data_IF_425807150538
#
_entry.id   IF_425807150538
#
_cell.length_a   1.000
_cell.length_b   1.000
_cell.length_c   1.000
_cell.angle_alpha   90.00
_cell.angle_beta   90.00
_cell.angle_gamma   90.00
#
_symmetry.space_group_name_H-M   'P 1'
#
loop_
_entity.id
_entity.type
_entity.pdbx_description
1 polymer ?
#
# COMPACT_ATOMS: atom_id res chain seq x y z
N UNK A 1 50.41 -40.15 -55.66
CA UNK A 1 49.45 -38.92 -56.07
C UNK A 1 49.41 -37.79 -54.79
N UNK A 2 49.26 -36.98 -55.16
CA UNK A 2 48.97 -35.55 -54.48
C UNK A 2 49.32 -35.65 -53.00
N UNK A 3 49.81 -34.60 -52.22
CA UNK A 3 49.76 -32.64 -52.04
C UNK A 3 48.90 -32.48 -51.39
N UNK A 4 48.74 -31.50 -50.31
CA UNK A 4 48.77 -30.58 -49.50
C UNK A 4 47.58 -30.41 -48.77
N UNK A 5 47.53 -30.03 -47.36
CA UNK A 5 47.64 -28.52 -46.69
C UNK A 5 46.19 -28.17 -46.42
N UNK A 6 45.97 -27.25 -45.40
CA UNK A 6 45.29 -26.18 -44.78
C UNK A 6 43.89 -27.12 -43.62
N UNK A 7 43.80 -26.73 -42.58
CA UNK A 7 43.06 -25.31 -42.56
C UNK A 7 41.58 -25.23 -41.78
N UNK A 8 40.69 -25.07 -41.37
CA UNK A 8 39.81 -24.95 -41.47
C UNK A 8 38.82 -24.45 -39.52
N UNK A 9 39.13 -22.95 -39.02
CA UNK A 9 38.16 -23.49 -37.56
C UNK A 9 36.55 -23.66 -37.56
N UNK A 10 36.33 -23.83 -36.41
CA UNK A 10 35.42 -22.88 -36.01
C UNK A 10 34.33 -22.85 -34.68
N UNK A 11 34.19 -22.56 -33.72
CA UNK A 11 33.18 -22.49 -32.47
C UNK A 11 33.05 -23.13 -31.90
N UNK A 12 33.31 -22.80 -30.18
CA UNK A 12 32.94 -23.15 -29.17
C UNK A 12 31.85 -21.77 -28.77
N UNK A 13 30.39 -21.99 -28.51
CA UNK A 13 29.30 -21.44 -28.05
C UNK A 13 29.14 -21.68 -26.77
N UNK A 14 28.87 -20.71 -26.22
CA UNK A 14 28.36 -20.71 -24.91
C UNK A 14 27.18 -20.13 -24.69
N UNK A 15 25.97 -20.87 -24.17
CA UNK A 15 24.61 -20.61 -24.24
C UNK A 15 24.25 -21.86 -23.48
N UNK A 16 24.38 -21.68 -22.28
CA UNK A 16 23.77 -22.94 -20.99
C UNK A 16 23.40 -21.95 -20.25
N UNK A 17 23.09 -20.61 -20.12
CA UNK A 17 21.91 -19.84 -19.21
C UNK A 17 20.56 -19.47 -19.83
N UNK A 18 19.54 -19.18 -19.17
CA UNK A 18 18.18 -18.90 -19.69
C UNK A 18 17.11 -19.99 -20.23
N UNK A 19 16.77 -20.56 -19.32
CA UNK A 19 15.82 -21.28 -19.60
C UNK A 19 15.07 -22.03 -18.12
N UNK A 20 14.48 -21.27 -16.63
CA UNK A 20 14.52 -22.08 -15.84
C UNK A 20 13.39 -20.84 -14.87
N UNK A 21 12.34 -20.64 -15.94
CA UNK A 21 11.63 -20.42 -15.65
C UNK A 21 10.23 -20.74 -16.34
N UNK A 22 9.70 -21.46 -16.10
CA UNK A 22 8.31 -22.04 -16.68
C UNK A 22 8.19 -23.64 -16.65
N UNK A 23 8.31 -24.04 -15.28
CA UNK A 23 7.67 -25.65 -15.10
C UNK A 23 7.20 -25.95 -13.62
N UNK A 24 6.37 -25.19 -12.89
CA UNK A 24 5.26 -25.32 -11.96
C UNK A 24 3.45 -25.10 -12.29
N UNK A 25 3.45 -25.07 -13.38
CA UNK A 25 1.67 -25.29 -13.56
C UNK A 25 1.78 -26.89 -14.37
N UNK A 26 0.81 -27.76 -14.17
CA UNK A 26 0.45 -29.20 -14.71
C UNK A 26 1.58 -30.05 -13.82
N UNK A 27 0.97 -30.34 -12.92
CA UNK A 27 0.85 -31.95 -12.00
C UNK A 27 0.22 -31.79 -10.98
N UNK A 28 -1.39 -31.75 -11.07
CA UNK A 28 -2.55 -33.09 -9.98
C UNK A 28 -4.22 -32.96 -10.60
N UNK A 29 -3.86 -34.22 -11.75
CA UNK A 29 -5.53 -34.60 -11.96
C UNK A 29 -6.00 -35.47 -10.85
N UNK A 30 -7.43 -35.67 -10.60
CA UNK A 30 -7.95 -36.97 -10.63
C UNK A 30 -7.91 -37.97 -9.53
N UNK A 31 -8.02 -37.41 -8.48
CA UNK A 31 -8.43 -38.50 -7.24
C UNK A 31 -9.17 -37.81 -5.94
N UNK A 32 -10.48 -37.18 -6.20
CA UNK A 32 -11.15 -37.20 -5.23
C UNK A 32 -13.34 -37.17 -6.12
N UNK A 33 -13.17 -38.19 -6.79
CA UNK A 33 -14.04 -38.48 -7.50
C UNK A 33 -14.59 -39.45 -6.98
N UNK A 34 -15.13 -39.82 -5.57
CA UNK A 34 -15.73 -40.93 -5.34
C UNK A 34 -16.10 -41.13 -3.65
N UNK A 35 -16.97 -39.81 -2.81
CA UNK A 35 -17.38 -40.14 -1.85
C UNK A 35 -19.09 -39.31 -1.90
N UNK A 36 -19.52 -39.56 -2.85
CA UNK A 36 -20.81 -38.84 -2.59
C UNK A 36 -21.78 -39.91 -3.31
N UNK A 37 -22.44 -41.07 -2.11
CA UNK A 37 -23.44 -41.36 -2.03
C UNK A 37 -24.02 -42.55 -0.90
N UNK A 38 -25.30 -42.14 -0.22
CA UNK A 38 -25.20 -42.50 0.93
C UNK A 38 -25.07 -42.17 2.16
N UNK A 39 -25.82 -40.36 2.41
CA UNK A 39 -26.70 -40.46 3.41
C UNK A 39 -27.42 -39.19 2.98
N UNK A 40 -28.76 -39.39 2.58
CA UNK A 40 -30.33 -38.39 2.57
C UNK A 40 -31.18 -39.45 3.64
N UNK A 41 -31.37 -37.56 4.52
CA UNK A 41 -32.81 -37.24 4.91
C UNK A 41 -32.22 -36.26 5.68
N UNK A 42 -33.40 -35.45 5.60
CA UNK A 42 -33.39 -33.85 6.66
C UNK A 42 -32.28 -32.94 6.57
N UNK A 43 -31.50 -32.32 5.87
CA UNK A 43 -30.56 -31.36 6.03
C UNK A 43 -30.32 -30.25 5.00
N UNK A 44 -31.31 -30.66 3.31
CA UNK A 44 -30.99 -30.11 1.95
C UNK A 44 -32.00 -28.70 2.36
N UNK A 45 -32.89 -28.64 2.65
CA UNK A 45 -33.98 -27.09 2.62
C UNK A 45 -33.40 -26.50 3.69
N UNK A 46 -32.51 -26.81 4.94
CA UNK A 46 -31.92 -25.88 5.87
C UNK A 46 -30.79 -25.51 5.50
N UNK A 47 -30.02 -26.49 4.51
CA UNK A 47 -28.76 -26.02 4.26
C UNK A 47 -28.74 -24.87 2.65
N UNK A 48 -29.72 -24.76 2.03
CA UNK A 48 -30.43 -24.22 1.42
C UNK A 48 -30.51 -22.76 1.46
N UNK A 49 -31.30 -22.39 2.64
CA UNK A 49 -31.50 -21.27 3.46
C UNK A 49 -30.41 -20.50 3.91
N UNK A 50 -29.79 -21.17 4.84
CA UNK A 50 -28.30 -20.82 5.43
C UNK A 50 -27.66 -20.46 4.34
N UNK A 51 -26.98 -21.29 3.32
CA UNK A 51 -26.67 -20.65 2.19
C UNK A 51 -26.72 -19.79 1.61
N UNK A 52 -28.36 -19.69 1.19
CA UNK A 52 -28.46 -17.96 0.86
C UNK A 52 -28.00 -16.79 1.86
N UNK A 53 -28.56 -17.22 3.17
CA UNK A 53 -28.08 -16.19 3.82
C UNK A 53 -26.68 -15.95 3.96
N UNK A 54 -25.93 -16.96 3.81
CA UNK A 54 -24.27 -16.52 3.77
C UNK A 54 -23.81 -16.23 2.78
N UNK A 55 -24.91 -16.33 1.96
CA UNK A 55 -23.73 -16.12 -0.28
C UNK A 55 -24.17 -14.77 -0.04
N UNK A 56 -25.44 -14.27 0.34
CA UNK A 56 -25.60 -12.31 -0.45
C UNK A 56 -25.23 -11.82 0.44
N UNK A 57 -24.02 -10.90 -0.16
CA UNK A 57 -23.24 -9.92 0.49
C UNK A 57 -24.23 -8.27 1.05
N UNK A 58 -25.19 -8.77 0.31
CA UNK A 58 -26.09 -7.46 0.40
C UNK A 58 -26.75 -7.97 1.66
N UNK A 59 -27.50 -6.83 2.25
CA UNK A 59 -28.90 -6.63 3.75
C UNK A 59 -29.96 -6.62 3.03
N UNK A 60 -31.20 -6.82 3.62
CA UNK A 60 -32.68 -6.68 3.32
C UNK A 60 -32.85 -5.89 1.83
N UNK A 61 -32.34 -4.88 2.11
CA UNK A 61 -32.88 -3.43 1.48
C UNK A 61 -31.91 -3.44 -0.10
N UNK A 62 -30.81 -4.02 -0.50
CA UNK A 62 -30.24 -4.87 -1.44
C UNK A 62 -29.00 -3.58 -1.04
N UNK A 63 -28.18 -3.47 0.04
CA UNK A 63 -27.00 -2.63 0.09
C UNK A 63 -25.81 -3.75 1.01
N UNK A 64 -24.54 -3.17 -0.13
CA UNK A 64 -23.56 -3.72 1.06
C UNK A 64 -23.62 -3.78 2.15
N UNK A 65 -23.02 -2.30 2.61
CA UNK A 65 -23.27 -1.71 4.07
C UNK A 65 -24.57 -1.77 4.32
N UNK A 66 -25.01 -1.97 6.15
CA UNK A 66 -25.47 -1.81 6.48
C UNK A 66 -25.13 -0.76 7.45
N UNK A 67 -25.81 0.24 8.50
CA UNK A 67 -25.06 1.48 9.03
C UNK A 67 -25.27 0.97 10.35
N UNK A 68 -26.36 0.31 11.04
CA UNK A 68 -26.20 -0.07 12.78
C UNK A 68 -24.52 -1.17 12.46
N UNK A 69 -24.55 -2.29 11.63
CA UNK A 69 -23.74 -3.00 11.78
C UNK A 69 -22.11 -2.56 11.26
N UNK A 70 -22.01 -1.72 10.37
CA UNK A 70 -20.59 -1.66 9.83
C UNK A 70 -20.58 0.32 10.10
N UNK A 71 -21.38 1.33 9.88
CA UNK A 71 -21.23 2.56 10.42
C UNK A 71 -20.95 3.30 11.61
N UNK A 72 -22.19 2.94 12.17
CA UNK A 72 -22.48 2.99 13.82
C UNK A 72 -21.27 2.62 14.59
N UNK A 73 -20.52 2.00 14.49
CA UNK A 73 -19.62 1.17 15.32
C UNK A 73 -18.49 2.39 15.29
N UNK A 74 -18.02 3.00 13.75
CA UNK A 74 -16.82 3.43 13.59
C UNK A 74 -17.40 5.34 13.77
N UNK A 75 -18.57 5.73 13.57
CA UNK A 75 -18.71 7.22 14.21
C UNK A 75 -18.45 6.98 15.88
N UNK A 76 -19.06 5.88 16.48
CA UNK A 76 -19.27 5.68 18.02
C UNK A 76 -17.68 5.41 18.48
N UNK A 77 -16.81 5.07 17.77
CA UNK A 77 -15.15 4.90 18.55
C UNK A 77 -14.39 5.88 18.17
N UNK A 78 -14.94 6.81 16.81
CA UNK A 78 -14.05 7.69 16.31
C UNK A 78 -14.53 8.91 16.12
N UNK A 79 -15.86 9.25 16.67
CA UNK A 79 -16.14 10.72 16.72
C UNK A 79 -16.61 10.88 17.27
N UNK A 80 -18.05 10.18 18.02
CA UNK A 80 -18.76 10.27 19.87
C UNK A 80 -17.68 11.15 20.81
N UNK A 81 -16.47 10.92 20.79
CA UNK A 81 -15.82 11.63 22.64
C UNK A 81 -15.69 13.06 21.81
N UNK A 82 -15.75 13.63 20.59
CA UNK A 82 -15.04 15.05 20.45
C UNK A 82 -16.96 15.70 19.80
N UNK A 83 -17.57 14.56 18.94
CA UNK A 83 -18.66 15.20 18.16
C UNK A 83 -20.28 14.46 19.08
N UNK A 84 -20.43 14.30 20.39
CA UNK A 84 -21.21 13.86 20.87
C UNK A 84 -21.88 15.03 21.60
N UNK A 85 -23.22 13.97 22.42
CA UNK A 85 -24.34 14.68 23.32
C UNK A 85 -23.37 15.54 24.50
N UNK A 86 -22.55 15.25 24.95
CA UNK A 86 -21.92 15.73 26.15
C UNK A 86 -20.82 16.66 25.50
N UNK A 87 -20.09 16.26 24.31
CA UNK A 87 -19.05 17.44 23.39
C UNK A 87 -19.32 17.44 22.22
N UNK A 88 -19.61 18.62 21.69
CA UNK A 88 -19.74 18.77 20.52
C UNK A 88 -18.72 20.19 19.70
N UNK A 89 -17.83 19.94 19.98
CA UNK A 89 -16.53 20.37 19.15
C UNK A 89 -16.90 21.49 17.41
N UNK A 90 -16.68 22.61 17.35
CA UNK A 90 -17.49 23.35 16.89
C UNK A 90 -18.66 23.34 16.11
N UNK A 91 -19.72 22.97 17.41
CA UNK A 91 -20.98 22.90 17.25
C UNK A 91 -21.74 21.88 16.32
N UNK A 92 -20.80 20.99 16.04
CA UNK A 92 -21.16 19.67 15.02
C UNK A 92 -21.19 18.43 15.58
N UNK A 93 -22.81 18.24 15.94
CA UNK A 93 -22.54 16.91 16.81
C UNK A 93 -23.04 15.30 15.23
N UNK A 94 -22.30 14.40 15.69
CA UNK A 94 -22.57 13.12 14.75
C UNK A 94 -23.97 12.54 15.53
N UNK A 95 -24.09 12.56 16.97
CA UNK A 95 -25.00 11.65 16.98
C UNK A 95 -26.53 12.13 16.15
N UNK A 96 -27.14 13.72 16.29
CA UNK A 96 -27.34 14.19 15.69
C UNK A 96 -27.73 13.55 13.56
N UNK A 97 -28.55 13.09 13.28
CA UNK A 97 -29.32 12.59 12.14
C UNK A 97 -29.11 13.77 11.37
N UNK A 98 -29.96 14.83 11.53
CA UNK A 98 -30.43 15.99 10.56
C UNK A 98 -28.76 16.69 10.46
N UNK A 99 -28.24 17.37 11.74
CA UNK A 99 -26.94 17.70 11.22
C UNK A 99 -25.73 17.11 10.56
N UNK A 100 -25.41 15.87 10.65
CA UNK A 100 -24.41 14.50 9.86
C UNK A 100 -25.30 15.11 8.39
N UNK A 101 -26.24 14.87 7.77
CA UNK A 101 -27.16 14.72 6.79
C UNK A 101 -26.56 16.11 6.06
N UNK A 102 -26.21 17.55 6.39
CA UNK A 102 -25.86 18.45 6.00
C UNK A 102 -24.48 18.25 5.62
N UNK A 103 -23.74 17.77 5.72
CA UNK A 103 -22.20 17.14 5.42
C UNK A 103 -22.18 15.75 4.51
N UNK A 104 -23.12 15.13 4.45
CA UNK A 104 -23.21 13.74 3.73
C UNK A 104 -24.33 14.27 1.88
N UNK A 105 -23.83 14.22 1.02
CA UNK A 105 -24.61 14.34 -0.45
C UNK A 105 -25.39 12.50 -0.40
N UNK A 106 -26.25 12.13 -0.25
CA UNK A 106 -26.13 10.79 -0.85
C UNK A 106 -26.12 10.47 -2.52
N UNK A 107 -25.50 8.75 -2.04
CA UNK A 107 -25.08 8.54 -3.09
C UNK A 107 -24.15 9.19 -4.22
N UNK A 108 -23.47 10.09 -3.48
CA UNK A 108 -21.69 10.69 -4.09
C UNK A 108 -21.28 11.14 -3.18
N UNK A 109 -20.06 10.28 -2.29
CA UNK A 109 -19.26 10.39 -1.63
C UNK A 109 -18.17 11.50 -1.90
N UNK A 110 -18.17 11.82 -3.63
CA UNK A 110 -17.26 12.66 -4.07
C UNK A 110 -17.57 14.06 -3.94
N UNK A 111 -19.34 14.57 -3.55
CA UNK A 111 -19.74 15.47 -3.14
C UNK A 111 -19.90 16.20 -1.67
N UNK A 112 -19.53 14.64 -1.06
CA UNK A 112 -19.56 14.83 0.67
C UNK A 112 -18.46 15.71 0.92
N UNK A 113 -19.06 16.52 1.94
CA UNK A 113 -17.90 16.57 2.62
C UNK A 113 -17.08 16.48 3.60
N UNK A 114 -18.42 15.75 4.70
CA UNK A 114 -17.73 15.21 5.09
C UNK A 114 -16.97 14.12 4.91
N UNK A 115 -17.19 12.85 3.76
CA UNK A 115 -15.73 12.46 3.44
C UNK A 115 -14.47 13.31 3.12
N UNK A 116 -14.69 14.62 1.29
CA UNK A 116 -13.52 15.01 1.39
C UNK A 116 -12.79 15.69 1.70
N UNK A 117 -13.82 16.66 2.52
CA UNK A 117 -13.34 17.92 3.80
C UNK A 117 -12.23 17.29 4.48
N UNK A 118 -13.19 16.60 5.16
CA UNK A 118 -12.45 16.32 6.75
C UNK A 118 -12.34 14.75 6.98
N UNK A 119 -12.58 13.26 6.02
CA UNK A 119 -12.25 12.08 6.14
C UNK A 119 -11.10 12.09 5.56
N UNK A 120 -10.63 12.75 3.96
CA UNK A 120 -9.74 12.09 3.04
C UNK A 120 -8.01 13.36 2.78
N UNK A 121 -8.80 14.53 3.44
CA UNK A 121 -7.50 15.79 3.37
C UNK A 121 -6.58 15.01 3.93
N UNK A 122 -5.27 16.09 3.87
CA UNK A 122 -4.26 15.60 3.89
C UNK A 122 -3.93 16.76 4.86
N UNK A 123 -4.81 17.53 5.66
CA UNK A 123 -4.44 19.01 6.33
C UNK A 123 -4.45 18.74 7.98
N UNK A 124 -3.15 19.05 8.95
CA UNK A 124 -3.70 18.55 9.76
C UNK A 124 -4.77 19.11 10.98
N UNK A 125 -5.16 20.40 10.37
CA UNK A 125 -5.94 21.31 11.21
C UNK A 125 -7.57 20.89 10.65
N UNK A 126 -7.55 20.58 9.19
CA UNK A 126 -8.56 20.34 8.84
C UNK A 126 -9.59 18.38 9.38
N UNK A 127 -8.45 17.66 9.08
CA UNK A 127 -8.32 16.22 9.28
C UNK A 127 -9.41 15.57 10.55
N UNK A 128 -10.39 15.09 10.24
CA UNK A 128 -11.30 14.32 11.18
C UNK A 128 -11.15 12.77 11.18
N UNK A 129 -10.32 11.91 12.24
CA UNK A 129 -10.19 12.61 13.81
C UNK A 129 -9.11 12.75 13.25
N UNK A 130 -8.28 14.19 14.10
CA UNK A 130 -7.03 14.73 13.98
C UNK A 130 -5.98 12.91 14.64
N UNK A 131 -5.03 13.72 14.07
CA UNK A 131 -3.91 12.30 13.86
C UNK A 131 -3.19 12.43 15.60
N UNK A 132 -3.37 13.19 16.02
CA UNK A 132 -3.09 13.00 18.09
C UNK A 132 -3.73 12.63 18.95
N UNK A 133 -5.84 12.44 18.41
CA UNK A 133 -6.89 12.01 18.43
C UNK A 133 -7.35 10.81 17.94
N UNK A 134 -6.95 9.30 17.54
CA UNK A 134 -7.37 8.89 16.99
C UNK A 134 -7.11 8.27 15.53
N UNK A 135 -6.15 9.40 15.04
CA UNK A 135 -6.34 9.69 13.79
C UNK A 135 -7.27 9.46 12.59
N UNK A 136 -6.66 9.51 11.32
CA UNK A 136 -7.65 9.12 10.03
C UNK A 136 -8.39 7.39 10.71
N UNK A 137 -9.55 7.40 9.80
CA UNK A 137 -9.97 6.55 9.67
C UNK A 137 -9.35 5.45 8.76
N UNK A 138 -8.99 4.09 9.17
CA UNK A 138 -8.30 3.05 8.51
C UNK A 138 -9.34 3.03 7.18
N UNK A 139 -8.08 2.68 5.90
CA UNK A 139 -8.93 2.21 4.49
C UNK A 139 -10.20 1.57 4.87
N UNK A 140 -9.87 0.17 5.12
CA UNK A 140 -11.80 -0.50 5.52
C UNK A 140 -12.60 0.86 6.10
N UNK A 141 -12.45 1.35 7.10
CA UNK A 141 -13.25 2.37 7.43
C UNK A 141 -13.72 3.36 6.92
N UNK A 142 -13.04 3.97 5.96
CA UNK A 142 -12.83 4.80 5.06
C UNK A 142 -13.71 3.98 4.06
N UNK A 143 -13.59 2.87 3.01
CA UNK A 143 -14.30 2.45 2.46
C UNK A 143 -15.78 1.91 2.88
N UNK A 144 -15.80 1.71 3.68
CA UNK A 144 -17.19 1.25 4.47
C UNK A 144 -17.84 3.01 4.45
N UNK A 145 -17.64 4.31 5.19
CA UNK A 145 -18.46 5.32 5.13
C UNK A 145 -18.69 5.69 3.63
N UNK A 146 -17.33 5.68 2.25
CA UNK A 146 -17.74 5.70 0.63
C UNK A 146 -18.94 4.97 0.39
N UNK A 147 -19.05 3.55 0.55
CA UNK A 147 -19.87 2.70 -0.22
C UNK A 147 -20.75 2.66 0.95
N UNK A 148 -21.47 3.07 2.00
CA UNK A 148 -22.86 3.26 2.77
C UNK A 148 -22.91 5.00 2.12
N UNK A 149 -22.09 6.10 1.52
CA UNK A 149 -22.81 6.80 0.88
C UNK A 149 -23.09 6.78 -0.03
N UNK A 150 -22.17 6.35 -0.90
CA UNK A 150 -22.93 5.83 -2.25
C UNK A 150 -23.61 5.10 -2.56
N UNK A 151 -24.20 4.33 -1.55
CA UNK A 151 -25.54 3.69 -1.97
C UNK A 151 -27.07 4.43 -0.82
N UNK A 152 -26.82 5.78 -0.62
CA UNK A 152 -27.99 6.55 -0.65
C UNK A 152 -27.58 7.07 1.14
N UNK A 153 -26.49 6.85 1.78
CA UNK A 153 -26.50 7.45 2.92
C UNK A 153 -27.38 6.85 4.39
N UNK A 154 -28.08 5.33 3.98
CA UNK A 154 -29.30 5.32 4.55
C UNK A 154 -29.33 5.23 6.10
N UNK A 155 -30.00 5.72 7.02
CA UNK A 155 -29.93 6.25 8.63
C UNK A 155 -31.15 5.57 8.68
N UNK A 156 -31.64 4.42 9.21
CA UNK A 156 -32.78 3.54 9.59
C UNK A 156 -33.20 4.45 10.82
N UNK A 157 -34.87 5.34 10.88
CA UNK A 157 -35.23 5.88 12.23
C UNK A 157 -35.24 4.69 13.18
N UNK A 158 -34.88 5.03 14.60
CA UNK A 158 -34.84 4.84 15.10
C UNK A 158 -33.80 4.08 16.23
N UNK A 159 -32.61 3.96 15.27
CA UNK A 159 -31.51 3.56 15.08
C UNK A 159 -30.59 4.54 16.11
N UNK A 160 -29.89 4.69 17.11
CA UNK A 160 -29.69 6.50 17.92
C UNK A 160 -27.87 5.64 18.18
N UNK A 161 -27.02 6.26 17.88
CA UNK A 161 -25.44 6.08 18.26
C UNK A 161 -25.22 6.17 19.22
N UNK A 162 -26.14 6.56 20.46
CA UNK A 162 -25.97 6.34 21.79
C UNK A 162 -26.71 5.24 22.88
N UNK A 163 -27.49 4.80 22.00
CA UNK A 163 -28.32 3.52 22.64
C UNK A 163 -27.58 2.35 22.27
N UNK A 164 -26.95 2.23 21.08
CA UNK A 164 -25.86 1.01 20.68
C UNK A 164 -24.55 0.60 22.11
N UNK A 165 -24.26 1.51 22.76
CA UNK A 165 -23.11 1.42 23.32
C UNK A 165 -23.22 0.05 24.61
N UNK A 166 -24.68 -0.15 24.61
CA UNK A 166 -24.91 -1.48 25.79
C UNK A 166 -25.05 -2.31 24.78
N UNK A 167 -25.07 -2.28 23.44
CA UNK A 167 -25.42 -3.96 22.30
C UNK A 167 -24.22 -4.38 21.65
N UNK A 168 -23.23 -5.22 21.94
CA UNK A 168 -22.14 -6.03 21.73
C UNK A 168 -20.72 -4.79 21.60
N UNK A 169 -19.81 -5.81 22.21
CA UNK A 169 -18.80 -6.13 21.69
C UNK A 169 -18.40 -6.82 20.44
N UNK A 170 -18.85 -5.88 19.42
CA UNK A 170 -18.28 -6.46 18.46
C UNK A 170 -16.61 -5.99 18.19
N UNK A 171 -16.02 -6.94 17.81
CA UNK A 171 -14.60 -6.24 17.62
C UNK A 171 -14.86 -5.44 16.18
N UNK A 172 -14.86 -4.62 16.13
CA UNK A 172 -13.94 -4.24 15.05
C UNK A 172 -13.18 -4.68 14.40
N UNK A 173 -12.84 -5.99 13.81
CA UNK A 173 -11.84 -6.33 13.42
C UNK A 173 -11.54 -5.49 12.01
N UNK A 174 -10.58 -4.55 12.21
CA UNK A 174 -10.12 -4.33 11.49
C UNK A 174 -9.57 -5.53 10.75
N UNK A 175 -9.32 -6.15 9.51
CA UNK A 175 -8.99 -7.01 8.83
C UNK A 175 -7.87 -7.18 8.13
N UNK A 176 -7.00 -6.73 9.50
CA UNK A 176 -5.21 -7.17 9.25
C UNK A 176 -5.02 -8.00 9.31
N UNK A 177 -3.95 -8.50 7.78
CA UNK A 177 -4.13 -9.44 7.42
C UNK A 177 -4.03 -10.92 8.52
N UNK A 178 -4.55 -11.89 8.58
CA UNK A 178 -5.16 -12.97 9.11
C UNK A 178 -3.69 -13.78 9.27
N UNK A 179 -3.29 -14.11 8.47
CA UNK A 179 -2.15 -15.03 7.77
C UNK A 179 -0.54 -14.37 8.44
N UNK A 180 0.10 -14.93 8.84
CA UNK A 180 1.52 -14.83 9.14
C UNK A 180 1.72 -14.16 7.71
N UNK A 181 2.01 -14.42 7.12
CA UNK A 181 2.47 -13.96 5.28
C UNK A 181 1.81 -13.10 5.21
N UNK A 182 0.55 -13.04 5.39
CA UNK A 182 0.15 -11.07 5.18
C UNK A 182 0.99 -10.20 6.49
N UNK A 183 0.78 -10.74 7.42
CA UNK A 183 1.17 -9.44 8.61
C UNK A 183 2.92 -9.43 8.27
N UNK A 184 3.57 -10.41 7.69
CA UNK A 184 5.08 -9.89 7.54
C UNK A 184 5.14 -8.97 6.37
N UNK A 185 4.13 -9.45 5.21
CA UNK A 185 4.34 -8.72 4.02
C UNK A 185 3.80 -7.36 4.00
N UNK A 186 2.89 -6.60 5.12
CA UNK A 186 2.31 -5.17 5.84
C UNK A 186 3.12 -4.83 6.44
N UNK A 187 4.33 -5.86 7.14
CA UNK A 187 5.05 -4.88 8.45
C UNK A 187 6.10 -4.65 7.65
N UNK A 188 6.52 -5.36 6.60
CA UNK A 188 7.90 -5.10 5.67
C UNK A 188 7.70 -3.78 4.94
N UNK A 189 6.27 -3.24 5.02
CA UNK A 189 6.45 -2.22 3.71
C UNK A 189 6.57 -0.88 4.65
N UNK A 190 6.02 -1.13 5.94
CA UNK A 190 7.00 -0.41 6.84
C UNK A 190 8.66 0.61 6.93
N UNK A 191 8.95 -0.88 6.23
CA UNK A 191 10.98 -0.22 6.17
C UNK A 191 11.09 0.14 4.78
N UNK A 192 9.69 0.95 4.02
CA UNK A 192 10.42 1.81 2.78
C UNK A 192 10.80 3.10 3.32
N UNK A 193 10.52 3.52 3.75
CA UNK A 193 11.12 4.88 4.52
C UNK A 193 12.35 4.66 4.61
N UNK A 194 13.44 3.76 5.25
CA UNK A 194 14.76 2.96 5.31
C UNK A 194 15.01 2.25 4.53
N UNK A 195 14.54 2.11 3.41
CA UNK A 195 15.07 1.29 2.23
C UNK A 195 15.36 2.01 1.21
N UNK A 196 15.06 2.97 1.26
CA UNK A 196 14.81 4.38 0.08
C UNK A 196 16.24 5.23 -0.11
N UNK A 197 16.68 4.65 1.32
CA UNK A 197 17.77 5.76 1.53
C UNK A 197 19.36 5.15 0.66
N UNK A 198 19.05 3.83 0.62
CA UNK A 198 20.11 3.16 -0.27
C UNK A 198 20.26 3.32 -1.41
N UNK A 199 19.21 3.03 -2.35
CA UNK A 199 19.34 2.87 -4.04
C UNK A 199 19.62 4.79 -4.30
N UNK A 200 18.79 5.98 -3.10
CA UNK A 200 19.41 7.01 -3.69
C UNK A 200 20.89 7.45 -3.44
N UNK A 201 21.42 6.89 -2.16
CA UNK A 201 23.05 7.40 -2.12
C UNK A 201 23.65 6.61 -2.82
N UNK A 202 23.27 5.29 -3.71
CA UNK A 202 24.33 4.51 -4.46
C UNK A 202 24.53 5.37 -5.98
N UNK A 203 22.77 5.52 -6.58
CA UNK A 203 22.54 6.67 -7.64
C UNK A 203 23.65 7.79 -7.30
N UNK A 204 23.04 8.39 -6.30
CA UNK A 204 23.55 9.52 -6.03
C UNK A 204 25.34 9.82 -5.87
N UNK A 205 25.70 8.54 -5.71
CA UNK A 205 26.92 8.46 -5.42
C UNK A 205 27.87 8.48 -6.87
N UNK A 206 27.16 7.27 -7.49
CA UNK A 206 27.50 6.75 -8.88
C UNK A 206 27.47 7.79 -10.14
N UNK A 207 26.68 8.75 -10.20
CA UNK A 207 26.59 9.75 -10.34
C UNK A 207 28.02 11.01 -10.40
N UNK A 208 27.80 11.46 -9.24
CA UNK A 208 29.33 12.23 -8.66
C UNK A 208 30.37 11.15 -9.13
N UNK A 209 30.48 10.20 -9.36
CA UNK A 209 31.91 9.34 -9.81
C UNK A 209 32.17 9.49 -11.80
N UNK A 210 30.88 9.20 -12.03
CA UNK A 210 30.92 9.73 -13.13
C UNK A 210 31.12 11.01 -13.77
N UNK A 211 31.35 12.78 -13.21
CA UNK A 211 31.32 13.80 -13.18
C UNK A 211 32.54 13.61 -13.06
N UNK A 212 33.09 13.16 -11.51
CA UNK A 212 34.72 13.29 -11.54
C UNK A 212 35.43 12.29 -12.36
N UNK A 213 35.14 11.39 -13.26
CA UNK A 213 35.50 10.78 -14.05
C UNK A 213 36.38 11.33 -15.27
N UNK A 214 35.25 13.07 -15.27
CA UNK A 214 35.38 13.31 -16.59
C UNK A 214 36.98 14.01 -16.68
N UNK A 215 37.12 14.49 -15.50
CA UNK A 215 38.39 15.27 -14.63
C UNK A 215 39.26 13.63 -14.39
N UNK A 216 39.22 12.52 -13.92
CA UNK A 216 39.77 11.48 -13.68
C UNK A 216 39.63 10.27 -14.31
N UNK A 217 39.70 10.05 -15.37
CA UNK A 217 39.61 9.03 -16.13
C UNK A 217 39.84 7.39 -15.15
N UNK A 218 40.42 7.52 -14.46
CA UNK A 218 40.46 6.15 -13.07
C UNK A 218 39.55 5.65 -12.65
N UNK A 219 38.56 6.97 -12.04
CA UNK A 219 37.31 7.04 -11.54
C UNK A 219 36.26 6.78 -11.77
N UNK A 220 36.14 6.95 -13.24
CA UNK A 220 34.77 6.82 -13.71
C UNK A 220 34.00 5.96 -14.32
N UNK A 221 34.28 4.80 -13.77
CA UNK A 221 34.03 3.43 -14.71
C UNK A 221 33.79 2.08 -13.85
N UNK A 222 34.25 1.85 -12.62
CA UNK A 222 34.55 0.93 -12.15
C UNK A 222 33.67 1.34 -10.87
N UNK A 223 33.52 2.51 -10.04
CA UNK A 223 32.84 2.64 -9.10
C UNK A 223 31.35 3.22 -9.50
N UNK A 224 31.10 3.42 -10.27
CA UNK A 224 29.72 4.10 -11.10
C UNK A 224 28.70 2.89 -11.27
N UNK A 225 29.54 1.93 -12.28
CA UNK A 225 28.77 0.93 -12.86
C UNK A 225 28.80 -0.03 -11.31
N UNK A 226 30.01 -0.48 -10.14
CA UNK A 226 29.16 -0.98 -8.74
C UNK A 226 27.91 -0.01 -8.42
N UNK A 227 27.87 1.14 -8.16
CA UNK A 227 27.22 1.50 -7.68
C UNK A 227 25.62 1.53 -8.68
N UNK A 228 25.62 1.60 -9.79
CA UNK A 228 23.71 1.44 -11.04
C UNK A 228 23.58 0.01 -10.14
N UNK A 229 24.68 -0.95 -10.49
CA UNK A 229 24.60 -2.39 -10.04
C UNK A 229 23.51 -2.02 -9.05
N UNK A 230 24.00 -2.36 -7.64
CA UNK A 230 23.61 -2.55 -6.50
C UNK A 230 22.69 -1.64 -6.65
N UNK A 231 22.58 -0.04 -6.46
CA UNK A 231 21.26 0.52 -6.70
C UNK A 231 20.24 -0.21 -7.13
N UNK A 232 20.36 -0.13 -7.94
CA UNK A 232 19.28 -0.81 -9.40
C UNK A 232 18.84 -1.76 -8.69
N UNK A 233 19.03 -3.15 -7.89
CA UNK A 233 18.75 -3.67 -6.73
C UNK A 233 18.16 -3.55 -6.04
N UNK A 234 18.82 -2.14 -5.25
CA UNK A 234 18.26 -1.72 -3.84
C UNK A 234 16.68 -0.58 -4.13
N UNK A 235 16.99 -0.44 -5.44
CA UNK A 235 15.75 0.50 -5.98
C UNK A 235 14.37 -0.46 -6.22
N UNK A 236 14.63 -1.72 -6.68
CA UNK A 236 13.62 -2.78 -6.86
C UNK A 236 12.55 -3.04 -5.65
N UNK A 237 13.99 -3.58 -4.42
CA UNK A 237 13.88 -3.94 -2.81
C UNK A 237 12.56 -2.50 -2.48
N UNK A 238 13.19 -1.38 -2.39
CA UNK A 238 12.45 -0.22 -2.27
C UNK A 238 11.45 -0.18 -2.97
N UNK A 239 10.69 -0.14 -4.24
CA UNK A 239 9.90 -0.13 -4.75
C UNK A 239 8.70 -1.24 -4.04
N UNK A 240 8.83 -2.62 -3.98
CA UNK A 240 8.22 -3.55 -3.56
C UNK A 240 7.77 -3.82 -2.22
N UNK A 241 8.83 -2.70 -1.51
CA UNK A 241 8.15 -2.39 -0.24
C UNK A 241 7.20 -1.42 -0.13
N UNK A 242 7.20 -0.55 -0.77
CA UNK A 242 6.34 1.10 -1.20
C UNK A 242 5.37 0.37 -1.56
N UNK A 243 4.90 -0.50 -2.63
CA UNK A 243 4.05 -0.66 -2.82
C UNK A 243 2.98 -1.73 -1.86
N UNK A 244 3.59 -2.12 -0.75
CA UNK A 244 3.11 -3.00 0.29
C UNK A 244 2.57 -2.01 1.47
N UNK A 245 3.48 -0.93 1.62
CA UNK A 245 3.20 -0.04 2.09
C UNK A 245 1.68 0.78 1.68
N UNK A 246 1.59 1.05 0.50
CA UNK A 246 0.73 2.20 -0.37
C UNK A 246 -0.49 0.91 0.34
N UNK A 247 -0.94 -0.47 0.18
CA UNK A 247 -2.12 -1.06 0.59
C UNK A 247 -2.36 -0.61 2.45
N UNK A 248 -1.67 -0.74 2.83
CA UNK A 248 -1.95 -0.03 4.41
C UNK A 248 -2.58 0.92 4.44
N UNK A 249 -2.02 1.96 3.33
CA UNK A 249 -2.97 3.06 3.68
C UNK A 249 -4.03 3.61 2.73
N UNK A 250 -4.72 2.63 1.91
CA UNK A 250 -5.98 2.81 1.66
C UNK A 250 -5.28 3.10 -0.10
N UNK A 251 -4.22 3.36 -0.53
CA UNK A 251 -3.51 3.70 -2.07
C UNK A 251 -4.43 2.29 -3.08
N UNK A 252 -4.76 1.46 -2.75
CA UNK A 252 -4.59 -0.01 -3.06
C UNK A 252 -5.60 -0.50 -4.40
N UNK A 253 -5.38 0.55 -5.20
CA UNK A 253 -6.14 0.20 -6.96
C UNK A 253 -5.12 0.68 -7.49
N UNK A 254 -4.88 -0.10 -8.54
CA UNK A 254 -4.26 -0.01 -9.84
C UNK A 254 -4.71 0.76 -11.14
N UNK A 255 -6.79 1.02 -10.37
CA UNK A 255 -7.54 1.37 -11.90
C UNK A 255 -7.82 2.51 -11.31
N UNK A 256 -7.62 2.85 -9.67
CA UNK A 256 -7.63 4.51 -9.73
C UNK A 256 -6.89 5.46 -10.56
N UNK A 257 -7.14 6.17 -12.00
CA UNK A 257 -6.69 6.73 -12.28
C UNK A 257 -7.52 8.57 -12.72
N UNK A 258 -7.54 8.54 -11.87
CA UNK A 258 -8.63 10.02 -11.28
C UNK A 258 -8.14 10.71 -11.68
N UNK A 259 -8.51 11.71 -12.23
CA UNK A 259 -7.69 13.16 -12.46
C UNK A 259 -7.42 13.95 -11.27
N UNK A 260 -7.96 13.89 -9.88
CA UNK A 260 -7.62 14.71 -8.42
C UNK A 260 -6.92 13.85 -8.02
N UNK A 261 -7.05 12.31 -8.06
CA UNK A 261 -5.87 11.73 -7.27
C UNK A 261 -4.19 11.95 -8.15
N UNK A 262 -4.84 12.21 -9.69
CA UNK A 262 -3.29 12.38 -10.37
C UNK A 262 -2.68 13.84 -9.51
N UNK A 263 -3.19 14.96 -8.88
CA UNK A 263 -3.06 15.96 -7.92
C UNK A 263 -2.27 16.04 -6.87
N UNK A 264 -2.38 14.68 -6.48
CA UNK A 264 -1.94 14.62 -5.23
C UNK A 264 -0.02 14.03 -5.09
N UNK A 265 0.43 14.53 -4.34
CA UNK A 265 1.72 14.34 -4.22
C UNK A 265 2.42 12.92 -3.88
N UNK A 266 1.57 12.37 -3.52
CA UNK A 266 1.58 10.37 -3.34
C UNK A 266 1.70 10.33 -4.29
N UNK A 267 1.04 10.44 -5.70
CA UNK A 267 0.43 9.57 -6.63
C UNK A 267 1.86 10.20 -7.28
N UNK A 268 2.62 10.87 -7.72
CA UNK A 268 3.59 11.44 -8.33
C UNK A 268 4.90 11.01 -7.55
N UNK A 269 4.88 10.55 -6.19
CA UNK A 269 5.94 10.02 -5.40
C UNK A 269 5.78 8.26 -6.00
N UNK A 270 4.98 7.76 -5.67
CA UNK A 270 4.61 6.71 -6.21
C UNK A 270 4.98 6.16 -7.54
N UNK A 271 4.98 6.65 -8.61
CA UNK A 271 4.93 6.23 -9.62
C UNK A 271 6.64 6.89 -10.30
N UNK A 272 6.86 7.89 -10.12
CA UNK A 272 8.37 8.63 -10.33
C UNK A 272 9.65 7.52 -9.65
N UNK A 273 9.27 6.84 -7.96
CA UNK A 273 9.90 5.95 -7.48
C UNK A 273 10.01 4.93 -8.78
N UNK A 274 8.94 4.29 -9.17
CA UNK A 274 8.67 2.84 -10.42
C UNK A 274 9.45 3.30 -11.28
N UNK A 275 9.51 4.47 -11.75
CA UNK A 275 10.34 5.05 -13.28
C UNK A 275 11.43 4.98 -13.04
N UNK A 276 12.15 5.37 -11.63
CA UNK A 276 13.53 5.30 -11.34
C UNK A 276 14.33 3.51 -11.14
N UNK A 277 13.14 3.12 -10.83
CA UNK A 277 13.63 1.43 -10.45
C UNK A 277 13.46 0.81 -11.65
N UNK A 278 12.76 1.12 -12.85
CA UNK A 278 12.69 0.69 -14.27
C UNK A 278 13.78 1.13 -14.93
N UNK A 279 13.97 2.36 -14.71
CA UNK A 279 15.48 3.10 -15.79
C UNK A 279 16.40 2.39 -15.12
N UNK A 280 16.62 2.38 -14.13
CA UNK A 280 18.50 1.90 -13.08
C UNK A 280 18.83 0.42 -13.81
N UNK A 281 17.30 -0.13 -14.02
CA UNK A 281 17.88 -1.87 -14.07
C UNK A 281 17.88 -1.62 -15.78
N UNK A 282 17.12 -1.01 -16.77
CA UNK A 282 17.82 -0.99 -18.39
C UNK A 282 18.94 -0.24 -18.44
N UNK A 283 19.86 0.75 -17.35
CA UNK A 283 20.99 1.44 -17.46
C UNK A 283 21.72 0.65 -17.03
N UNK A 284 21.86 -0.83 -15.59
CA UNK A 284 22.86 -2.02 -15.29
C UNK A 284 22.43 -2.35 -16.77
N UNK A 285 21.44 -3.05 -17.56
CA UNK A 285 21.68 -3.94 -18.36
C UNK A 285 22.36 -3.65 -19.51
N UNK A 286 22.29 -2.19 -19.79
CA UNK A 286 23.81 -1.45 -21.08
C UNK A 286 24.68 -1.17 -20.35
N UNK A 287 25.05 -1.38 -18.96
CA UNK A 287 26.24 -1.25 -18.36
C UNK A 287 27.10 -2.38 -18.79
N UNK A 288 25.85 -3.79 -18.45
CA UNK A 288 26.33 -5.30 -18.25
C UNK A 288 26.78 -5.71 -20.05
N UNK A 289 25.89 -5.26 -20.86
CA UNK A 289 26.73 -5.22 -22.27
C UNK A 289 27.68 -4.74 -22.65
N UNK A 290 28.08 -3.04 -22.08
CA UNK A 290 28.99 -2.43 -22.55
C UNK A 290 30.55 -3.15 -22.10
N UNK A 291 30.35 -4.23 -20.82
CA UNK A 291 31.38 -5.08 -20.33
C UNK A 291 31.88 -5.60 -21.19
N UNK A 292 31.07 -6.29 -22.25
CA UNK A 292 30.54 -7.51 -23.29
C UNK A 292 31.19 -7.24 -24.38
N UNK A 293 31.14 -5.79 -24.06
CA UNK A 293 30.85 -4.84 -26.24
C UNK A 293 32.08 -4.01 -26.00
N UNK A 294 32.95 -3.58 -26.45
CA UNK A 294 34.09 -2.78 -26.10
C UNK A 294 33.50 -1.17 -27.20
N UNK A 295 32.38 -0.97 -27.04
CA UNK A 295 31.50 0.20 -27.81
C UNK A 295 31.37 0.98 -27.06
N UNK A 296 31.84 2.35 -27.35
CA UNK A 296 32.20 3.63 -26.61
C UNK A 296 30.65 4.24 -26.42
N UNK A 297 29.63 3.89 -27.20
CA UNK A 297 28.75 4.55 -27.17
C UNK A 297 27.27 3.64 -25.96
N UNK A 298 27.37 2.36 -25.58
CA UNK A 298 26.72 1.68 -24.70
C UNK A 298 27.71 2.42 -23.80
N UNK A 299 29.03 2.67 -23.33
CA UNK A 299 29.78 3.69 -22.28
C UNK A 299 28.88 4.69 -21.97
N UNK A 300 28.89 5.34 -23.03
CA UNK A 300 28.22 6.82 -22.78
C UNK A 300 27.15 7.16 -22.67
N UNK A 301 25.98 5.84 -22.74
CA UNK A 301 24.97 6.08 -22.60
C UNK A 301 23.96 5.36 -21.05
N UNK A 302 25.24 4.14 -21.00
CA UNK A 302 24.73 4.04 -19.10
C UNK A 302 25.18 4.88 -17.94
N UNK A 303 25.84 5.28 -18.22
CA UNK A 303 26.57 6.75 -17.37
C UNK A 303 25.64 8.04 -17.94
N UNK A 304 25.16 8.57 -19.09
CA UNK A 304 24.22 9.74 -19.02
C UNK A 304 23.26 8.98 -18.30
N UNK A 305 22.47 7.65 -18.55
CA UNK A 305 21.63 6.87 -17.97
C UNK A 305 21.35 7.33 -16.28
N UNK A 306 22.99 7.10 -15.83
CA UNK A 306 23.10 6.89 -14.13
C UNK A 306 22.80 8.66 -14.04
N UNK A 307 23.33 9.47 -14.60
CA UNK A 307 23.04 10.83 -14.25
C UNK A 307 21.54 11.21 -14.32
N UNK A 308 21.05 10.78 -15.08
CA UNK A 308 19.40 11.06 -15.20
C UNK A 308 18.79 10.31 -14.05
N UNK A 309 18.83 9.15 -14.12
CA UNK A 309 18.30 7.94 -12.73
C UNK A 309 18.25 9.05 -11.68
N UNK A 310 19.82 9.78 -11.63
CA UNK A 310 20.20 10.43 -9.87
C UNK A 310 19.63 11.63 -9.70
N UNK A 311 19.39 12.70 -11.14
CA UNK A 311 18.86 13.90 -11.10
C UNK A 311 17.06 13.17 -10.42
N UNK A 312 16.52 12.41 -11.43
CA UNK A 312 15.09 12.29 -10.94
C UNK A 312 14.89 11.79 -9.42
N UNK A 313 15.76 10.49 -9.40
CA UNK A 313 16.25 10.01 -7.59
C UNK A 313 15.95 11.65 -6.57
N UNK A 314 16.86 12.41 -6.77
CA UNK A 314 16.86 13.28 -5.60
C UNK A 314 15.38 14.25 -6.12
N UNK A 315 14.94 14.05 -6.96
CA UNK A 315 13.39 15.02 -7.24
C UNK A 315 12.11 14.09 -6.22
N UNK A 316 12.42 12.96 -6.43
CA UNK A 316 11.71 11.83 -5.90
C UNK A 316 12.23 11.56 -4.27
N UNK A 317 13.35 11.83 -4.11
CA UNK A 317 13.42 12.14 -2.70
C UNK A 317 13.68 13.24 -1.67
N UNK A 318 13.17 14.68 -2.34
CA UNK A 318 12.68 15.76 -2.08
C UNK A 318 10.59 15.11 -1.93
N UNK A 319 9.74 15.34 -2.89
CA UNK A 319 8.92 14.91 -2.29
C UNK A 319 8.68 13.51 -1.37
N UNK A 320 9.75 13.00 -1.37
CA UNK A 320 9.63 11.53 0.18
C UNK A 320 9.93 11.96 1.52
N UNK A 321 10.49 13.63 1.09
CA UNK A 321 10.97 13.84 2.54
C UNK A 321 10.39 15.05 3.49
N UNK A 322 9.36 14.99 2.52
CA UNK A 322 8.19 16.21 2.82
C UNK A 322 6.77 15.15 3.72
N UNK A 323 7.05 13.84 3.23
CA UNK A 323 6.27 13.02 4.93
C UNK A 323 6.73 13.11 5.62
N UNK A 324 6.31 13.36 6.89
CA UNK A 324 6.96 13.25 7.95
C UNK A 324 5.91 11.90 8.44
N UNK A 325 6.32 10.74 9.18
CA UNK A 325 5.85 10.12 9.81
C UNK A 325 5.60 9.90 11.57
N UNK A 326 4.48 9.35 11.95
CA UNK A 326 4.25 9.97 13.37
C UNK A 326 5.40 9.27 14.40
N UNK A 327 4.96 9.27 15.15
CA UNK A 327 6.12 8.24 16.26
C UNK A 327 5.45 6.91 16.67
N UNK A 328 4.12 7.28 16.23
CA UNK A 328 3.65 5.14 16.29
C UNK A 328 3.80 4.96 14.97
N UNK A 329 4.74 5.02 14.23
CA UNK A 329 4.74 4.46 12.71
C UNK A 329 5.56 3.38 13.19
N UNK A 330 6.80 2.56 13.82
CA UNK A 330 7.19 1.74 14.18
C UNK A 330 6.56 0.96 14.94
N UNK A 331 5.86 1.57 16.11
CA UNK A 331 5.16 0.49 17.07
C UNK A 331 4.12 -0.11 16.07
N UNK A 332 3.34 0.44 15.36
CA UNK A 332 2.39 0.02 14.36
C UNK A 332 3.23 -0.99 13.56
N UNK A 333 3.84 -0.76 12.81
CA UNK A 333 4.44 -2.02 12.16
C UNK A 333 4.82 -3.28 13.26
N UNK A 334 5.14 -3.23 14.27
CA UNK A 334 5.38 -4.25 15.45
C UNK A 334 3.77 -4.84 15.52
N UNK A 335 2.74 -3.93 15.77
CA UNK A 335 1.46 -4.41 16.23
C UNK A 335 0.89 -5.46 14.88
N UNK A 336 1.24 -4.52 13.88
CA UNK A 336 0.66 -5.48 12.70
C UNK A 336 1.49 -6.60 12.43
N UNK A 337 2.94 -6.87 12.72
CA UNK A 337 3.44 -8.42 12.98
C UNK A 337 3.11 -9.24 13.90
N UNK A 338 2.73 -8.56 14.77
CA UNK A 338 2.22 -9.53 16.04
C UNK A 338 1.06 -9.95 15.95
N UNK A 339 0.28 -9.02 15.21
CA UNK A 339 -1.23 -9.11 15.10
C UNK A 339 -1.71 -8.46 16.44
N UNK A 340 -1.63 -7.76 17.50
CA UNK A 340 -1.97 -7.70 18.16
C UNK A 340 -2.88 -5.90 18.12
N UNK A 341 -4.19 -6.25 18.11
CA UNK A 341 -4.88 -4.87 17.80
C UNK A 341 -5.42 -3.72 18.73
N UNK A 342 -5.70 -2.87 17.99
CA UNK A 342 -5.52 -1.25 19.32
C UNK A 342 -6.27 -1.45 20.57
N UNK A 343 -6.83 -2.76 21.35
CA UNK A 343 -7.84 -2.81 22.10
C UNK A 343 -6.83 -2.90 23.48
N UNK A 344 -5.39 -2.93 23.47
CA UNK A 344 -4.52 -3.32 24.67
C UNK A 344 -3.78 -1.80 24.98
N UNK A 345 -3.63 -1.01 24.18
CA UNK A 345 -3.04 0.54 24.45
C UNK A 345 -3.55 1.56 25.26
N UNK A 346 -4.70 1.46 25.04
CA UNK A 346 -5.19 2.65 26.42
C UNK A 346 -5.30 2.57 27.59
N UNK A 347 -4.65 1.09 27.97
CA UNK A 347 -4.08 0.52 29.31
C UNK A 347 -2.96 1.31 29.85
N UNK A 348 -2.36 2.39 30.41
CA UNK A 348 -1.20 2.57 30.79
C UNK A 348 -0.91 4.23 30.53
N UNK A 349 -1.35 4.98 30.80
CA UNK A 349 -0.52 5.89 32.32
C UNK A 349 -1.41 6.82 33.06
N UNK A 350 -1.05 6.54 34.26
CA UNK A 350 -2.25 7.43 35.28
C UNK A 350 -1.62 8.78 35.39
N UNK A 351 -2.07 9.68 34.86
CA UNK A 351 -1.66 10.89 35.02
C UNK A 351 -1.41 11.12 36.60
N UNK A 352 -0.68 11.36 36.84
CA UNK A 352 -0.39 12.37 38.30
C UNK A 352 -0.30 13.15 38.59
N UNK A 353 -1.89 13.63 38.36
CA UNK A 353 -2.03 15.79 39.28
C UNK A 353 -1.46 15.81 40.18
N UNK A 354 -0.46 16.74 40.06
CA UNK A 354 0.04 17.74 40.90
C UNK A 354 -0.45 19.08 41.21
N UNK A 355 -1.62 19.50 42.10
CA UNK A 355 -1.97 20.34 42.05
C UNK A 355 -0.68 21.45 42.83
N UNK A 356 -0.72 22.51 42.63
CA UNK A 356 -0.14 23.73 43.57
C UNK A 356 -1.36 24.03 44.49
#
# INVERSE_FOLDING_TARGET
MRSFCLSTRSRLTPFAFTFAVLAVAIAMPCSLANAQEALLVDEDVVIEEIVQQVMTPLNEDGHLVDFGRDIAPILQVRCLDCHGPEEAKNDFRVDDRELMMDYIEPEDAESSTLYVDYLTIDDEDMLMPPRAHGGPLTPSELALVRVWINEGAEWPEGVSLTDALDAAEVPVAVVGPTTLVGRVWAAQGFLHPATVHFPIALLMLGAGFVVLGWKWPALGTQIPLACLLIGSVSAVVATVMGWSFAVEQGYGSWNRFDAEMMEKEVFWHRWSGVIVSILSIGFAIVALLSLRSDRPRLTFTWKLGLLICAAICGAVGHQGGEMSYGEDFYPKMFRVLTGTNDIQASAVEPETTESP
#
